data_IF_899448029956
#
_entry.id   IF_899448029956
#
_cell.length_a   1.000
_cell.length_b   1.000
_cell.length_c   1.000
_cell.angle_alpha   90.00
_cell.angle_beta   90.00
_cell.angle_gamma   90.00
#
_symmetry.space_group_name_H-M   'P 1'
#
loop_
_entity.id
_entity.type
_entity.pdbx_description
1 polymer ?
#
# COMPACT_ATOMS: atom_id res chain seq x y z
N UNK A 1 12.87 1.03 2.69
CA UNK A 1 11.71 0.94 3.07
C UNK A 1 11.70 1.91 1.54
N UNK A 2 11.97 2.99 1.29
CA UNK A 2 11.47 3.69 -0.36
C UNK A 2 11.06 2.92 -1.44
N UNK A 3 11.68 2.20 -2.06
CA UNK A 3 11.41 0.75 -2.98
C UNK A 3 10.34 -0.02 -2.43
N UNK A 4 10.22 -0.49 -1.87
CA UNK A 4 9.48 -1.31 -0.59
C UNK A 4 7.91 -0.27 -1.00
N UNK A 5 7.60 0.45 -0.94
CA UNK A 5 6.73 1.79 -0.53
C UNK A 5 5.91 2.18 -2.35
N UNK A 6 7.07 2.52 -2.67
CA UNK A 6 6.65 2.08 -4.14
C UNK A 6 5.77 1.00 -4.76
N UNK A 7 6.23 -0.19 -4.17
CA UNK A 7 5.66 -1.63 -5.32
C UNK A 7 4.51 -1.54 -4.16
N UNK A 8 4.16 -1.26 -2.53
CA UNK A 8 2.87 -1.63 -2.19
C UNK A 8 1.77 -0.20 -2.81
N UNK A 9 2.13 0.63 -3.07
CA UNK A 9 1.34 2.20 -4.03
C UNK A 9 0.92 1.49 -5.59
N UNK A 10 2.20 0.84 -6.57
CA UNK A 10 1.79 0.40 -7.50
C UNK A 10 0.95 -0.84 -7.52
N UNK A 11 0.66 -1.75 -6.49
CA UNK A 11 0.05 -2.71 -5.76
C UNK A 11 -1.74 -1.83 -5.92
N UNK A 12 -1.37 -1.08 -5.25
CA UNK A 12 -3.21 -0.31 -5.26
C UNK A 12 -3.34 0.31 -5.79
N UNK A 13 -2.88 0.79 -6.41
CA UNK A 13 -2.80 1.29 -7.48
C UNK A 13 -3.72 0.74 -8.99
N UNK A 14 -2.62 -0.21 -9.68
CA UNK A 14 -2.95 -1.34 -10.56
C UNK A 14 -3.48 -2.68 -10.60
N UNK A 15 -3.57 -2.86 -9.45
CA UNK A 15 -4.19 -4.44 -9.03
C UNK A 15 -5.09 -3.91 -8.11
N UNK A 16 -5.98 -2.90 -7.45
CA UNK A 16 -6.73 -2.41 -6.56
C UNK A 16 -6.73 -3.37 -5.34
N UNK A 17 -5.47 -3.53 -5.09
CA UNK A 17 -5.25 -3.86 -3.54
C UNK A 17 -5.40 -2.92 -2.65
N UNK A 18 -5.88 -3.46 -1.61
CA UNK A 18 -5.96 -2.66 -0.10
C UNK A 18 -4.35 -2.64 0.40
N UNK A 19 -4.15 -2.02 1.19
CA UNK A 19 -2.88 -1.80 2.04
C UNK A 19 -2.61 -2.73 2.26
N UNK A 20 -3.48 -3.30 3.66
CA UNK A 20 -3.29 -4.79 4.28
C UNK A 20 -2.78 -5.59 3.07
N UNK A 21 -3.62 -5.62 2.05
CA UNK A 21 -3.78 -6.99 0.89
C UNK A 21 -2.06 -6.95 0.14
N UNK A 22 -1.37 -5.28 -0.03
CA UNK A 22 -0.69 -5.47 -0.74
C UNK A 22 1.07 -5.58 0.03
N UNK A 23 0.46 -4.88 1.50
CA UNK A 23 1.36 -5.59 2.55
C UNK A 23 1.39 -7.08 2.90
N UNK A 24 0.93 -7.88 3.04
CA UNK A 24 0.71 -9.66 2.78
C UNK A 24 1.46 -9.69 1.16
N UNK A 25 1.04 -9.37 0.38
CA UNK A 25 1.68 -9.66 -0.76
C UNK A 25 3.06 -9.80 -0.91
N UNK A 26 3.50 -8.81 -0.31
CA UNK A 26 5.13 -8.81 -0.61
C UNK A 26 5.77 -8.60 0.65
N UNK A 27 5.01 -9.23 1.72
CA UNK A 27 5.68 -9.87 2.71
C UNK A 27 6.15 -11.20 2.22
N UNK A 28 5.15 -11.69 1.74
CA UNK A 28 5.08 -13.40 1.55
C UNK A 28 6.63 -13.58 0.74
N UNK A 29 6.98 -12.64 -0.30
CA UNK A 29 8.13 -12.64 -0.92
C UNK A 29 9.61 -12.23 -0.30
N UNK A 30 9.39 -11.01 0.26
CA UNK A 30 10.43 -10.51 1.01
C UNK A 30 9.92 -9.59 2.12
N UNK A 31 10.90 -9.76 3.15
CA UNK A 31 10.63 -9.18 4.37
C UNK A 31 10.84 -7.39 4.23
N UNK A 32 9.82 -6.71 4.57
CA UNK A 32 10.06 -5.15 4.26
C UNK A 32 9.65 -4.67 5.64
N UNK A 33 9.71 -3.64 6.58
CA UNK A 33 9.90 -2.95 7.13
C UNK A 33 9.41 -1.11 6.65
N UNK A 34 7.97 -1.09 6.09
CA UNK A 34 8.11 0.38 5.83
C UNK A 34 8.15 1.27 6.95
N UNK A 35 8.81 2.62 7.33
CA UNK A 35 9.16 3.28 8.56
C UNK A 35 7.91 3.89 7.97
N UNK A 36 7.32 4.86 9.78
CA UNK A 36 6.36 5.52 9.81
C UNK A 36 5.52 5.87 9.13
N UNK A 37 6.19 7.26 8.99
CA UNK A 37 5.88 8.24 7.76
C UNK A 37 5.25 7.39 6.23
N UNK A 38 5.73 6.33 5.69
CA UNK A 38 5.10 5.77 4.53
C UNK A 38 4.34 5.20 4.43
N UNK A 39 3.90 4.54 5.45
CA UNK A 39 2.83 3.48 6.34
C UNK A 39 1.56 4.80 6.20
N UNK A 40 2.10 5.94 7.08
CA UNK A 40 0.95 7.08 6.99
C UNK A 40 0.46 7.79 5.51
N UNK A 41 1.80 7.59 4.33
CA UNK A 41 1.12 7.62 3.06
C UNK A 41 0.66 7.02 2.40
N UNK A 42 0.85 5.82 2.77
CA UNK A 42 0.13 4.65 2.15
C UNK A 42 -0.95 4.58 2.92
N UNK A 43 -1.44 4.68 4.23
CA UNK A 43 -3.14 4.94 4.54
C UNK A 43 -3.74 5.93 4.07
N UNK A 44 -3.24 7.36 3.99
CA UNK A 44 -3.99 8.14 2.92
C UNK A 44 -4.47 7.69 1.57
N UNK A 45 -3.23 7.19 0.85
CA UNK A 45 -3.95 6.60 -0.31
C UNK A 45 -5.16 5.18 -0.84
N UNK A 46 -4.81 4.88 0.59
CA UNK A 46 -5.52 3.79 0.90
C UNK A 46 -7.23 4.29 0.85
N UNK A 47 -7.42 5.81 1.67
CA UNK A 47 -8.59 6.10 1.82
C UNK A 47 -9.01 6.63 0.78
N UNK A 48 -7.91 7.77 -0.28
CA UNK A 48 -8.57 7.79 -0.79
C UNK A 48 -8.88 6.91 -2.29
N UNK A 49 -8.54 5.87 -2.61
CA UNK A 49 -8.72 4.62 -3.64
C UNK A 49 -10.47 4.26 -2.99
N UNK A 50 -10.03 4.29 -1.49
CA UNK A 50 -11.66 3.46 -1.71
C UNK A 50 -12.49 4.08 -0.66
N UNK A 51 -12.08 5.60 -0.56
CA UNK A 51 -13.36 6.63 -0.25
C UNK A 51 -13.55 6.88 -1.42
N UNK A 52 -13.47 7.34 -2.64
CA UNK A 52 -13.69 7.70 -3.79
C UNK A 52 -15.13 6.79 -4.64
N UNK A 53 -14.86 5.54 -4.00
CA UNK A 53 -16.19 4.80 -4.59
C UNK A 53 -17.05 3.87 -3.95
N UNK A 54 -17.43 5.10 -2.74
CA UNK A 54 -19.17 5.19 -2.20
C UNK A 54 -19.74 6.67 -2.72
N UNK A 55 -20.21 6.90 -3.75
CA UNK A 55 -20.98 7.47 -4.32
C UNK A 55 -21.98 7.06 -5.39
#
# INVERSE_FOLDING_TARGET
SRSATLVLAYLMLHQQLSLQQAIITVRERRWIFPNRGFLRQLCQLDQQLRGAGQS
#
